data_IF_172242632847
#
_entry.id   IF_172242632847
#
_cell.length_a   1.000
_cell.length_b   1.000
_cell.length_c   1.000
_cell.angle_alpha   90.00
_cell.angle_beta   90.00
_cell.angle_gamma   90.00
#
_symmetry.space_group_name_H-M   'P 1'
#
loop_
_entity.id
_entity.type
_entity.pdbx_description
1 polymer ?
#
# COMPACT_ATOMS: atom_id res chain seq x y z
N UNK A 1 25.66 59.46 5.25
CA UNK A 1 24.77 59.28 4.09
C UNK A 1 25.87 57.52 4.20
N UNK A 2 25.07 56.56 4.56
CA UNK A 2 25.96 55.30 4.41
C UNK A 2 25.67 54.42 3.72
N UNK A 3 26.78 54.32 2.39
CA UNK A 3 26.43 53.19 1.29
C UNK A 3 27.34 52.43 1.40
N UNK A 4 27.15 51.23 2.52
CA UNK A 4 28.03 49.77 2.04
C UNK A 4 28.02 49.32 0.92
N UNK A 5 28.86 49.29 0.45
CA UNK A 5 28.68 48.59 -0.93
C UNK A 5 28.91 46.69 -0.48
N UNK A 6 27.83 46.01 -0.81
CA UNK A 6 28.09 44.85 -0.59
C UNK A 6 29.37 44.20 -1.48
N UNK A 7 30.11 43.17 -1.14
CA UNK A 7 31.26 42.94 -1.34
C UNK A 7 30.18 42.07 -3.04
N UNK A 8 30.80 41.79 -3.98
CA UNK A 8 29.94 40.86 -4.50
C UNK A 8 30.21 39.42 -4.37
N UNK A 9 31.24 39.31 -3.80
CA UNK A 9 31.88 37.75 -2.70
C UNK A 9 30.44 37.51 -2.11
N UNK A 10 29.77 38.55 -1.25
CA UNK A 10 28.73 37.46 0.12
C UNK A 10 27.61 37.39 -1.06
N UNK A 11 27.07 38.25 -1.53
CA UNK A 11 26.23 37.64 -2.61
C UNK A 11 25.98 36.45 -3.04
N UNK A 12 27.36 36.18 -3.86
CA UNK A 12 27.68 34.69 -4.07
C UNK A 12 27.49 33.36 -3.00
N UNK A 13 28.33 33.56 -1.74
CA UNK A 13 28.40 32.90 -0.87
C UNK A 13 26.62 32.31 -0.62
N UNK A 14 25.93 33.46 0.04
CA UNK A 14 24.46 33.41 0.40
C UNK A 14 23.98 32.36 -0.75
N UNK A 15 23.82 32.78 -2.34
CA UNK A 15 23.50 31.96 -3.50
C UNK A 15 24.04 30.63 -3.09
N UNK A 16 25.40 30.52 -3.21
CA UNK A 16 25.86 28.84 -2.80
C UNK A 16 25.18 28.21 -1.80
N UNK A 17 24.96 28.70 -0.55
CA UNK A 17 24.51 28.09 0.67
C UNK A 17 23.34 27.83 0.24
N UNK A 18 22.39 28.90 -0.53
CA UNK A 18 20.87 28.53 -0.17
C UNK A 18 20.80 27.25 -1.65
N UNK A 19 21.36 27.23 -2.36
CA UNK A 19 21.05 25.97 -4.16
C UNK A 19 21.72 25.04 -2.81
N UNK A 20 22.81 24.83 -2.15
CA UNK A 20 23.43 23.46 -1.33
C UNK A 20 22.33 23.30 -0.49
N UNK A 21 21.73 24.10 0.41
CA UNK A 21 20.90 23.77 1.38
C UNK A 21 19.15 23.01 0.44
N UNK A 22 19.16 23.60 -0.92
CA UNK A 22 17.28 23.39 -1.70
C UNK A 22 18.37 22.38 -1.84
N UNK A 23 19.31 21.66 -2.59
CA UNK A 23 19.91 20.36 -2.73
C UNK A 23 20.11 19.20 -2.05
N UNK A 24 20.71 19.71 -0.67
CA UNK A 24 20.36 18.82 0.35
C UNK A 24 18.80 18.63 0.82
N UNK A 25 18.10 19.21 0.92
CA UNK A 25 16.31 18.98 1.06
C UNK A 25 15.77 18.51 0.36
N UNK A 26 16.51 18.37 -0.44
CA UNK A 26 15.56 18.06 -2.33
C UNK A 26 15.98 16.61 -1.95
N UNK A 27 17.30 15.82 -1.82
CA UNK A 27 18.09 14.85 -1.87
C UNK A 27 17.53 13.67 -0.06
N UNK A 28 17.48 14.89 0.63
CA UNK A 28 16.88 14.21 1.73
C UNK A 28 15.18 13.46 1.74
N UNK A 29 14.61 14.39 1.12
CA UNK A 29 13.03 14.25 0.74
C UNK A 29 12.85 13.00 -0.50
N UNK A 30 13.90 12.81 -1.08
CA UNK A 30 13.87 12.16 -2.44
C UNK A 30 14.54 10.84 -1.87
N UNK A 31 15.44 10.80 -1.04
CA UNK A 31 15.96 9.39 0.42
C UNK A 31 14.63 8.78 0.72
N UNK A 32 13.83 9.80 1.71
CA UNK A 32 13.17 9.77 2.42
C UNK A 32 11.92 8.87 1.64
N UNK A 33 11.61 9.15 0.06
CA UNK A 33 10.20 9.00 0.26
C UNK A 33 10.75 7.22 -0.65
N UNK A 34 12.45 7.36 -1.09
CA UNK A 34 12.27 5.81 -1.51
C UNK A 34 12.00 4.79 -0.30
N UNK A 35 12.83 5.17 0.58
CA UNK A 35 12.86 4.33 2.05
C UNK A 35 10.98 3.90 2.55
N UNK A 36 10.52 5.09 1.84
CA UNK A 36 9.07 5.30 2.60
C UNK A 36 8.41 4.04 1.16
N UNK A 37 9.01 3.92 0.70
CA UNK A 37 7.98 3.10 -0.72
C UNK A 37 8.69 1.75 -0.30
N UNK A 38 10.00 1.39 -0.02
CA UNK A 38 10.07 0.54 -0.01
C UNK A 38 9.60 0.01 1.44
N UNK A 39 9.62 0.53 2.37
CA UNK A 39 8.78 -0.10 3.33
C UNK A 39 7.17 -0.47 3.25
N UNK A 40 6.73 0.42 2.63
CA UNK A 40 5.38 -0.47 2.11
C UNK A 40 5.20 -1.71 1.39
N UNK A 41 6.09 -1.67 0.40
CA UNK A 41 6.85 -2.98 -0.26
C UNK A 41 7.01 -3.94 0.60
N UNK A 42 7.63 -4.14 1.83
CA UNK A 42 8.09 -4.80 2.86
C UNK A 42 6.97 -5.42 3.55
N UNK A 43 5.96 -4.32 3.99
CA UNK A 43 5.20 -4.32 4.66
C UNK A 43 3.73 -5.39 3.81
N UNK A 44 3.81 -4.82 3.07
CA UNK A 44 2.67 -6.06 2.10
C UNK A 44 3.36 -7.10 1.59
N UNK A 45 4.34 -7.47 1.59
CA UNK A 45 4.81 -8.97 1.60
C UNK A 45 4.47 -9.66 3.09
N UNK A 46 5.32 -9.19 3.80
CA UNK A 46 5.17 -9.37 5.64
C UNK A 46 3.55 -10.33 5.62
N UNK A 47 2.29 -9.23 5.21
CA UNK A 47 1.04 -9.46 5.90
C UNK A 47 0.34 -10.13 4.05
N UNK A 48 1.17 -10.84 3.18
CA UNK A 48 0.50 -11.35 2.01
C UNK A 48 0.49 -12.61 2.14
N UNK A 49 -0.74 -13.08 1.91
CA UNK A 49 -1.62 -14.89 2.65
C UNK A 49 -1.74 -14.94 4.09
N UNK A 50 -1.73 -13.61 4.77
CA UNK A 50 -1.60 -13.83 6.39
C UNK A 50 -3.11 -13.29 6.94
N UNK A 51 -3.88 -13.78 7.56
CA UNK A 51 -4.86 -13.76 8.53
C UNK A 51 -4.90 -12.23 8.95
N UNK A 52 -5.37 -11.68 8.78
CA UNK A 52 -5.41 -10.10 9.21
C UNK A 52 -6.28 -9.91 11.36
N UNK A 53 -6.69 -10.95 11.65
CA UNK A 53 -7.32 -11.55 12.93
C UNK A 53 -6.59 -11.89 13.47
N UNK A 54 -5.60 -13.25 13.16
CA UNK A 54 -4.95 -13.80 14.13
C UNK A 54 -3.91 -14.08 13.70
N UNK A 55 -3.33 -13.40 12.39
CA UNK A 55 -1.70 -13.34 11.95
C UNK A 55 -1.54 -15.02 11.20
N UNK A 56 -2.33 -15.91 11.14
CA UNK A 56 -1.78 -17.06 11.02
C UNK A 56 -2.09 -17.31 9.13
N UNK A 57 -1.40 -18.21 8.24
CA UNK A 57 -1.67 -18.42 7.13
C UNK A 57 -2.98 -18.52 6.58
N UNK A 58 -3.61 -17.66 5.71
CA UNK A 58 -4.62 -18.07 4.21
C UNK A 58 -4.24 -19.28 3.26
N UNK A 59 -5.42 -20.01 3.36
CA UNK A 59 -5.13 -21.53 2.59
C UNK A 59 -6.25 -20.91 1.31
N UNK A 60 -6.26 -21.26 0.23
CA UNK A 60 -7.28 -21.53 -0.84
C UNK A 60 -7.72 -22.59 -0.81
N UNK A 61 -9.06 -22.98 -0.78
CA UNK A 61 -9.95 -23.50 -0.67
C UNK A 61 -10.98 -23.46 -1.65
N UNK A 62 -11.66 -24.38 -2.29
CA UNK A 62 -12.24 -24.96 -3.70
C UNK A 62 -13.80 -24.83 -2.71
N UNK A 63 -14.58 -23.67 -2.89
CA UNK A 63 -16.18 -23.40 -2.75
C UNK A 63 -17.35 -23.92 -3.48
N UNK A 64 -17.98 -24.75 -3.82
CA UNK A 64 -18.87 -24.49 -5.30
C UNK A 64 -18.39 -23.80 -6.44
N UNK A 65 -17.29 -24.19 -6.85
CA UNK A 65 -16.33 -23.74 -8.09
C UNK A 65 -15.81 -22.51 -7.94
N UNK A 66 -15.82 -21.48 -6.81
CA UNK A 66 -15.15 -20.27 -6.33
C UNK A 66 -13.66 -21.11 -5.38
N UNK A 67 -12.88 -20.49 -6.02
CA UNK A 67 -11.47 -20.41 -5.31
C UNK A 67 -11.44 -19.41 -3.61
N UNK A 68 -11.44 -19.56 -2.82
CA UNK A 68 -11.63 -18.70 -1.55
C UNK A 68 -10.27 -18.65 -0.25
N UNK A 69 -10.04 -17.84 0.10
CA UNK A 69 -9.24 -17.59 0.96
C UNK A 69 -9.50 -18.03 2.63
N UNK A 70 -9.18 -19.16 3.06
CA UNK A 70 -9.64 -19.31 4.59
C UNK A 70 -8.56 -19.95 5.41
N UNK A 71 -8.36 -18.83 6.36
CA UNK A 71 -7.54 -18.62 7.36
C UNK A 71 -7.62 -20.54 8.28
N UNK A 72 -6.31 -21.03 8.31
CA UNK A 72 -6.29 -22.24 8.75
C UNK A 72 -6.17 -22.62 9.79
N UNK A 73 -6.01 -21.45 11.04
CA UNK A 73 -6.78 -21.56 12.46
C UNK A 73 -8.07 -21.19 12.81
N UNK A 74 -8.47 -19.60 12.57
CA UNK A 74 -9.86 -18.88 13.33
C UNK A 74 -10.90 -19.10 12.07
N UNK A 75 -10.40 -19.84 10.71
CA UNK A 75 -11.60 -20.11 9.95
C UNK A 75 -11.96 -18.91 9.13
N UNK A 76 -11.35 -17.58 9.44
CA UNK A 76 -11.75 -16.46 8.77
C UNK A 76 -12.04 -16.70 7.19
N UNK A 77 -13.17 -16.34 6.57
CA UNK A 77 -12.59 -16.11 5.50
C UNK A 77 -12.39 -15.16 4.84
N UNK A 78 -11.57 -14.57 3.33
CA UNK A 78 -10.81 -13.47 2.87
C UNK A 78 -11.29 -14.00 1.35
N UNK A 79 -11.68 -12.70 0.47
CA UNK A 79 -12.14 -12.96 -0.59
C UNK A 79 -11.70 -11.67 -1.37
N UNK A 80 -11.56 -11.77 -2.77
CA UNK A 80 -10.70 -10.94 -3.65
C UNK A 80 -11.90 -9.98 -3.99
N UNK A 81 -11.35 -8.55 -4.94
CA UNK A 81 -13.04 -8.28 -5.31
C UNK A 81 -13.58 -8.84 -6.60
N UNK A 82 -14.51 -8.86 -6.44
CA UNK A 82 -15.74 -9.69 -7.31
C UNK A 82 -16.05 -11.06 -6.81
N UNK A 83 -15.42 -11.55 -6.04
CA UNK A 83 -15.56 -12.67 -5.30
C UNK A 83 -16.84 -13.37 -4.27
N UNK A 84 -17.43 -11.79 -3.82
CA UNK A 84 -18.04 -11.92 -3.13
C UNK A 84 -19.90 -12.04 -3.63
N UNK A 85 -19.45 -11.24 -5.07
CA UNK A 85 -20.98 -11.03 -5.66
C UNK A 85 -21.13 -12.51 -6.67
N UNK A 86 -19.34 -13.10 -6.85
CA UNK A 86 -20.10 -14.71 -7.36
C UNK A 86 -20.23 -15.30 -6.76
N UNK A 87 -20.19 -15.22 -5.54
CA UNK A 87 -20.49 -16.40 -4.04
C UNK A 87 -21.68 -15.88 -3.86
N UNK A 88 -22.50 -14.90 -3.84
CA UNK A 88 -23.87 -14.24 -4.26
C UNK A 88 -25.02 -15.12 -5.13
N UNK A 89 -24.44 -14.69 -6.45
CA UNK A 89 -24.86 -14.94 -7.50
C UNK A 89 -24.82 -16.91 -7.53
N UNK A 90 -24.12 -17.63 -7.07
CA UNK A 90 -24.28 -19.21 -7.11
C UNK A 90 -25.46 -19.43 -6.19
N UNK A 91 -26.02 -18.71 -5.30
CA UNK A 91 -26.87 -18.89 -4.16
C UNK A 91 -27.75 -18.69 -5.05
N UNK A 92 -28.37 -17.28 -5.04
CA UNK A 92 -29.22 -17.16 -6.22
C UNK A 92 -29.94 -18.00 -7.09
N UNK A 93 -28.59 -18.47 -8.02
CA UNK A 93 -29.00 -19.44 -8.65
C UNK A 93 -29.43 -21.17 -8.43
N UNK A 94 -28.70 -21.28 -7.45
CA UNK A 94 -29.73 -21.88 -6.17
C UNK A 94 -31.07 -21.93 -6.20
N UNK A 95 -30.87 -21.19 -5.44
CA UNK A 95 -32.84 -20.55 -5.00
C UNK A 95 -33.96 -20.66 -6.28
N UNK A 96 -33.44 -19.99 -7.55
CA UNK A 96 -34.25 -20.26 -8.61
C UNK A 96 -34.43 -21.61 -9.26
N UNK A 97 -33.52 -21.94 -9.03
CA UNK A 97 -33.25 -23.95 -9.65
C UNK A 97 -34.67 -24.79 -8.54
N UNK A 98 -34.03 -24.52 -6.76
CA UNK A 98 -35.27 -24.86 -5.93
C UNK A 98 -36.59 -24.49 -6.26
N UNK A 99 -36.49 -23.29 -6.39
CA UNK A 99 -38.09 -22.50 -6.01
C UNK A 99 -39.03 -21.85 -7.29
N UNK A 100 -37.86 -22.51 -8.54
CA UNK A 100 -39.14 -22.16 -9.71
C UNK A 100 -39.25 -20.59 -9.95
N UNK A 101 -38.80 -20.10 -9.70
CA UNK A 101 -38.99 -18.36 -9.94
C UNK A 101 -37.59 -17.68 -11.09
#
# INVERSE_FOLDING_TARGET
>A
MTGGIRKPTESEEEYIARIEYQRRKKAEGEKQALMADEEKRQRKELHFMHCPKCGMKLIEVDYKSLKIDRCSACGGVWLDAGELEAAVDLEKGLLGRIFGL
#
